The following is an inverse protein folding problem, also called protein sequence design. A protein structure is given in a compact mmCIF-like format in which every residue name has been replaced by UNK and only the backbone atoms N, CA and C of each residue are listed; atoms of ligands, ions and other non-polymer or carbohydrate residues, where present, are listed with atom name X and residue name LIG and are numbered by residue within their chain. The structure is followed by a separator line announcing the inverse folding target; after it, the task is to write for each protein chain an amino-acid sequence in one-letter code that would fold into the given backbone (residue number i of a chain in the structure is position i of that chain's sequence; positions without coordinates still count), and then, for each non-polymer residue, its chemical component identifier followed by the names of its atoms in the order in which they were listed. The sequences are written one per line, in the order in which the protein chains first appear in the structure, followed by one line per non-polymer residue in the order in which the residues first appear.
data_IF_083251284699
#
_entry.id   IF_083251284699
#
_cell.length_a   1.000
_cell.length_b   1.000
_cell.length_c   1.000
_cell.angle_alpha   90.00
_cell.angle_beta   90.00
_cell.angle_gamma   90.00
#
_symmetry.space_group_name_H-M   'P 1'
#
loop_
_entity.id
_entity.type
_entity.pdbx_description
1 polymer ?
#
# COMPACT_ATOMS: atom_id res chain seq x y z
N UNK A 1 4.29 -10.96 14.17
CA UNK A 1 2.53 -12.09 13.43
C UNK A 1 3.17 -12.71 13.66
N UNK A 2 2.43 -14.11 14.38
CA UNK A 2 2.56 -15.46 14.16
C UNK A 2 1.35 -15.66 13.04
N UNK A 3 2.07 -16.86 12.08
CA UNK A 3 1.27 -17.18 11.22
C UNK A 3 0.14 -18.50 11.65
N UNK A 4 -0.97 -18.44 11.52
CA UNK A 4 -1.93 -19.42 12.27
C UNK A 4 -1.28 -20.59 11.31
N UNK A 5 -1.17 -21.55 12.62
CA UNK A 5 -0.67 -23.21 12.17
C UNK A 5 -1.93 -24.00 11.79
N UNK A 6 -2.61 -24.48 11.14
CA UNK A 6 -3.71 -25.36 10.58
C UNK A 6 -3.34 -26.95 10.42
N UNK A 7 -4.08 -28.03 10.73
CA UNK A 7 -3.92 -29.54 10.85
C UNK A 7 -5.50 -30.11 10.14
N UNK A 8 -5.32 -30.10 8.65
CA UNK A 8 -5.65 -31.04 8.03
C UNK A 8 -5.84 -32.76 8.56
N UNK A 9 -7.20 -32.68 9.65
CA UNK A 9 -6.91 -34.53 10.18
C UNK A 9 -8.21 -34.86 8.87
N UNK A 10 -7.72 -36.22 7.96
CA UNK A 10 -9.06 -37.26 7.24
C UNK A 10 -8.85 -38.23 8.18
N UNK A 11 -10.78 -38.36 8.42
CA UNK A 11 -10.94 -39.15 9.45
C UNK A 11 -10.88 -40.96 8.54
N UNK A 12 -10.18 -41.84 8.77
CA UNK A 12 -10.21 -42.93 8.21
C UNK A 12 -11.78 -43.29 8.58
N UNK A 13 -12.43 -43.29 7.60
CA UNK A 13 -13.96 -44.02 7.64
C UNK A 13 -13.45 -45.20 7.06
N UNK A 14 -13.64 -46.26 7.63
CA UNK A 14 -13.74 -47.70 7.22
C UNK A 14 -15.73 -47.81 7.09
N UNK A 15 -16.36 -47.33 5.37
CA UNK A 15 -17.07 -47.96 5.12
C UNK A 15 -18.33 -47.73 4.81
N UNK A 16 -18.38 -47.30 3.27
CA UNK A 16 -20.27 -46.90 2.66
C UNK A 16 -20.34 -46.14 2.78
N UNK A 17 -21.03 -45.71 1.49
CA UNK A 17 -21.36 -44.26 0.67
C UNK A 17 -21.03 -42.64 1.26
N UNK A 18 -19.78 -42.28 0.19
CA UNK A 18 -19.46 -41.09 0.32
C UNK A 18 -20.69 -40.41 0.34
N UNK A 19 -20.41 -39.60 1.68
CA UNK A 19 -21.21 -38.33 2.32
C UNK A 19 -19.48 -37.52 1.89
N UNK A 20 -20.07 -36.58 1.32
CA UNK A 20 -19.45 -35.19 0.95
C UNK A 20 -17.93 -35.09 1.92
N UNK A 21 -17.15 -35.31 1.46
CA UNK A 21 -15.50 -35.29 1.97
C UNK A 21 -15.61 -33.85 3.00
N UNK A 22 -16.56 -33.66 3.83
CA UNK A 22 -16.13 -32.55 4.76
C UNK A 22 -15.23 -32.07 5.32
N UNK A 23 -14.54 -31.02 5.25
CA UNK A 23 -13.30 -30.73 5.78
C UNK A 23 -13.61 -29.79 6.98
N UNK A 24 -13.23 -30.22 8.19
CA UNK A 24 -13.24 -29.86 9.38
C UNK A 24 -12.08 -28.81 9.68
N UNK A 25 -12.60 -27.34 9.86
CA UNK A 25 -11.78 -26.08 10.00
C UNK A 25 -11.90 -25.76 11.42
N UNK A 26 -10.69 -25.49 12.26
CA UNK A 26 -10.05 -25.03 13.20
C UNK A 26 -9.48 -23.76 13.44
N UNK A 27 -10.05 -23.01 13.68
CA UNK A 27 -9.34 -21.70 13.87
C UNK A 27 -9.28 -21.33 15.40
N UNK A 28 -8.29 -21.06 15.98
CA UNK A 28 -8.67 -20.34 17.28
C UNK A 28 -7.25 -19.37 17.61
N UNK A 29 -7.42 -18.57 18.52
CA UNK A 29 -6.66 -17.41 18.96
C UNK A 29 -5.77 -18.28 19.87
N UNK A 30 -4.12 -17.05 20.01
CA UNK A 30 -3.37 -17.54 21.13
C UNK A 30 -3.79 -17.65 22.48
N UNK A 31 -3.04 -19.21 22.60
CA UNK A 31 -3.86 -19.47 24.23
C UNK A 31 -5.10 -20.21 24.39
N UNK A 32 -5.51 -20.53 23.19
CA UNK A 32 -7.04 -21.07 23.24
C UNK A 32 -7.37 -22.27 22.16
N UNK A 33 -5.53 -22.74 22.22
CA UNK A 33 -5.36 -23.68 20.89
C UNK A 33 -6.40 -25.04 21.76
N UNK A 34 -5.55 -25.25 22.96
CA UNK A 34 -6.36 -26.55 23.85
C UNK A 34 -7.25 -26.88 23.86
N UNK A 35 -8.35 -25.80 24.03
CA UNK A 35 -9.43 -25.81 24.48
C UNK A 35 -10.38 -25.99 23.03
N UNK A 36 -9.69 -25.64 21.60
CA UNK A 36 -9.93 -25.69 20.62
C UNK A 36 -10.27 -27.43 20.01
N UNK A 37 -8.95 -27.57 20.37
CA UNK A 37 -8.45 -28.89 19.86
C UNK A 37 -9.45 -30.26 21.04
N UNK A 38 -9.80 -29.79 22.62
CA UNK A 38 -10.51 -30.65 23.26
C UNK A 38 -11.77 -30.84 22.70
N UNK A 39 -12.50 -29.77 22.57
CA UNK A 39 -13.85 -29.21 21.69
C UNK A 39 -14.11 -29.92 20.50
N UNK A 40 -13.08 -29.89 19.69
CA UNK A 40 -12.97 -30.85 18.38
C UNK A 40 -12.94 -32.42 18.23
N UNK A 41 -12.44 -32.92 19.55
CA UNK A 41 -11.94 -34.43 19.99
C UNK A 41 -13.17 -34.73 20.54
N UNK A 42 -14.37 -34.16 21.29
CA UNK A 42 -15.54 -34.32 22.16
C UNK A 42 -16.81 -34.38 20.97
N UNK A 43 -16.13 -34.02 19.89
CA UNK A 43 -17.60 -34.53 18.75
C UNK A 43 -18.84 -33.67 19.44
N UNK A 44 -18.97 -32.99 20.66
CA UNK A 44 -20.02 -32.41 21.10
C UNK A 44 -21.17 -31.55 20.46
N UNK A 45 -20.04 -30.78 19.34
CA UNK A 45 -21.23 -29.83 19.17
C UNK A 45 -21.23 -29.57 17.23
N UNK A 46 -22.78 -29.52 16.94
CA UNK A 46 -22.59 -28.55 15.64
C UNK A 46 -21.90 -27.07 15.75
N UNK A 47 -20.92 -27.36 15.29
CA UNK A 47 -20.38 -25.92 15.00
C UNK A 47 -20.49 -25.00 15.93
N UNK A 48 -19.53 -25.19 16.74
CA UNK A 48 -19.33 -24.07 18.21
C UNK A 48 -18.20 -23.17 17.91
N UNK A 49 -19.02 -21.82 17.31
CA UNK A 49 -17.94 -20.32 17.52
C UNK A 49 -18.41 -19.52 18.60
N UNK A 50 -17.13 -19.54 18.95
CA UNK A 50 -16.66 -18.60 20.88
C UNK A 50 -16.08 -17.71 19.86
N UNK A 51 -16.07 -16.39 21.12
CA UNK A 51 -14.75 -15.33 20.59
C UNK A 51 -13.76 -15.67 20.19
N UNK A 52 -12.92 -16.80 20.98
CA UNK A 52 -11.84 -17.15 21.10
C UNK A 52 -11.23 -18.30 19.47
N UNK A 53 -12.15 -19.31 19.51
CA UNK A 53 -11.93 -19.72 18.70
C UNK A 53 -13.34 -20.37 17.82
N UNK A 54 -12.97 -21.11 16.91
CA UNK A 54 -14.24 -21.48 15.73
C UNK A 54 -13.99 -22.94 15.13
N UNK A 55 -14.96 -24.00 14.82
CA UNK A 55 -14.73 -24.99 14.86
C UNK A 55 -15.90 -25.31 13.57
N UNK A 56 -16.00 -25.06 12.34
CA UNK A 56 -17.00 -25.48 11.12
C UNK A 56 -16.00 -26.66 9.97
N UNK A 57 -17.38 -26.69 9.35
CA UNK A 57 -17.12 -28.12 8.31
C UNK A 57 -17.19 -27.23 6.72
N UNK A 58 -16.44 -27.32 5.95
CA UNK A 58 -16.34 -26.77 4.69
C UNK A 58 -16.57 -28.13 3.62
N UNK A 59 -16.84 -27.84 2.14
CA UNK A 59 -16.69 -28.81 0.86
C UNK A 59 -15.69 -28.34 0.43
N UNK A 60 -14.59 -29.26 -0.15
CA UNK A 60 -13.53 -29.10 -1.04
C UNK A 60 -13.58 -27.90 -2.07
N UNK A 61 -14.62 -27.77 -2.24
CA UNK A 61 -14.67 -26.60 -3.59
C UNK A 61 -14.98 -25.18 -2.97
N UNK A 62 -14.90 -25.30 -1.83
CA UNK A 62 -14.66 -24.01 -0.82
C UNK A 62 -13.33 -23.52 -0.75
N UNK A 63 -12.19 -24.38 -0.74
CA UNK A 63 -11.45 -23.89 -0.71
C UNK A 63 -10.52 -22.73 -2.70
N UNK A 64 -10.10 -22.15 -2.09
CA UNK A 64 -9.62 -21.21 -3.40
C UNK A 64 -8.53 -21.64 -3.92
N UNK A 65 -7.81 -22.06 -5.20
CA UNK A 65 -6.48 -22.23 -4.96
C UNK A 65 -5.66 -21.04 -5.12
N UNK A 66 -6.25 -19.95 -5.32
CA UNK A 66 -5.52 -18.73 -4.55
C UNK A 66 -5.04 -18.41 -2.89
N UNK A 67 -5.83 -19.19 -1.98
CA UNK A 67 -5.44 -18.93 -0.93
C UNK A 67 -5.96 -19.93 0.32
N UNK A 68 -5.13 -21.20 0.39
CA UNK A 68 -5.65 -22.07 0.89
C UNK A 68 -6.05 -22.02 2.71
N UNK A 69 -5.56 -20.36 3.38
CA UNK A 69 -5.91 -20.24 4.20
C UNK A 69 -7.17 -20.58 4.30
N UNK A 70 -8.16 -20.91 5.31
CA UNK A 70 -9.03 -21.02 5.95
C UNK A 70 -9.56 -19.68 6.47
N UNK A 71 -11.23 -19.03 5.93
CA UNK A 71 -11.32 -17.85 6.57
C UNK A 71 -12.89 -18.61 7.40
N UNK A 72 -12.35 -17.27 8.67
CA UNK A 72 -13.87 -17.36 9.42
C UNK A 72 -15.21 -17.33 9.23
N UNK A 73 -15.97 -18.11 9.89
CA UNK A 73 -17.55 -18.28 9.70
C UNK A 73 -18.01 -16.82 9.21
N UNK A 74 -17.50 -16.00 10.83
CA UNK A 74 -17.84 -14.44 10.64
C UNK A 74 -17.68 -13.94 9.87
N UNK A 75 -16.27 -13.88 8.99
CA UNK A 75 -15.74 -12.78 8.07
C UNK A 75 -16.51 -13.67 6.70
N UNK A 76 -16.44 -14.93 6.65
CA UNK A 76 -17.77 -14.99 4.97
C UNK A 76 -19.18 -14.81 4.92
N UNK A 77 -19.90 -14.80 5.76
CA UNK A 77 -20.90 -14.31 6.39
C UNK A 77 -21.09 -12.74 5.93
N UNK A 78 -20.31 -12.07 6.91
CA UNK A 78 -19.85 -10.96 6.81
C UNK A 78 -19.95 -10.41 4.99
N UNK A 79 -18.90 -11.38 3.92
CA UNK A 79 -18.62 -11.02 2.82
C UNK A 79 -19.48 -11.48 1.93
N UNK A 80 -20.74 -12.29 2.38
CA UNK A 80 -21.61 -12.15 1.45
C UNK A 80 -22.66 -11.61 1.74
N UNK A 81 -22.76 -10.68 2.79
CA UNK A 81 -23.81 -10.01 3.60
C UNK A 81 -23.39 -8.61 2.40
N UNK A 82 -21.64 -8.66 2.27
CA UNK A 82 -21.31 -7.20 1.66
C UNK A 82 -21.88 -7.26 0.06
N UNK A 83 -21.63 -8.51 -0.72
CA UNK A 83 -21.70 -9.05 -1.53
C UNK A 83 -23.50 -8.63 -2.30
N UNK A 84 -24.45 -9.11 -1.40
CA UNK A 84 -25.58 -9.50 -1.51
C UNK A 84 -26.07 -8.15 -1.27
N UNK A 85 -25.41 -6.71 -0.90
CA UNK A 85 -25.97 -5.40 -1.18
C UNK A 85 -25.24 -4.82 -1.63
N UNK A 86 -24.41 -5.23 -3.08
CA UNK A 86 -23.92 -4.88 -4.21
C UNK A 86 -22.68 -3.85 -3.81
N UNK A 87 -22.23 -4.06 -2.59
CA UNK A 87 -20.75 -3.23 -2.13
C UNK A 87 -19.90 -3.51 -3.13
N UNK A 88 -19.69 -2.06 -3.43
CA UNK A 88 -18.24 -1.78 -4.95
C UNK A 88 -17.13 -2.67 -4.17
N UNK A 89 -16.03 -2.95 -4.75
CA UNK A 89 -15.05 -3.67 -4.67
C UNK A 89 -13.61 -2.47 -4.75
N UNK A 90 -12.61 -2.11 -4.16
CA UNK A 90 -11.21 -1.16 -4.36
C UNK A 90 -11.40 -1.23 -6.10
N UNK A 91 -10.98 -2.33 -6.90
CA UNK A 91 -11.18 -2.38 -7.84
C UNK A 91 -12.30 -1.74 -9.33
N UNK A 92 -12.95 -1.81 -8.33
CA UNK A 92 -14.27 -0.97 -9.08
C UNK A 92 -14.25 0.70 -9.13
N UNK A 93 -13.40 0.91 -8.06
CA UNK A 93 -13.30 2.37 -7.60
C UNK A 93 -12.19 3.01 -7.72
N UNK A 94 -10.82 2.26 -8.09
CA UNK A 94 -9.46 2.67 -7.69
C UNK A 94 -8.49 2.48 -9.10
N UNK A 95 -7.93 2.77 -9.58
CA UNK A 95 -6.82 3.03 -10.23
C UNK A 95 -5.50 2.70 -9.07
N UNK A 96 -4.83 1.56 -8.83
CA UNK A 96 -4.10 1.46 -7.27
C UNK A 96 -2.71 1.19 -7.92
N UNK A 97 -1.78 2.40 -7.82
CA UNK A 97 -0.54 2.34 -7.99
C UNK A 97 0.68 2.53 -6.90
N UNK A 98 1.70 1.97 -7.16
CA UNK A 98 2.72 2.14 -6.05
C UNK A 98 3.25 3.05 -6.28
N UNK A 99 3.89 3.51 -5.17
CA UNK A 99 4.50 5.18 -4.98
C UNK A 99 6.11 5.01 -5.67
N UNK A 100 6.86 6.25 -5.30
CA UNK A 100 8.64 6.29 -5.17
C UNK A 100 8.96 5.02 -4.90
N UNK A 101 10.13 4.64 -5.76
CA UNK A 101 11.31 3.85 -4.78
C UNK A 101 12.39 4.93 -4.79
N UNK A 102 13.28 5.24 -4.21
CA UNK A 102 14.14 6.28 -4.42
C UNK A 102 15.77 5.72 -4.53
N UNK A 103 15.92 4.95 -3.93
CA UNK A 103 17.00 3.63 -3.90
C UNK A 103 17.85 4.32 -3.23
N UNK A 104 17.60 5.32 -2.03
CA UNK A 104 18.90 5.93 -1.23
C UNK A 104 18.56 7.43 -0.56
N UNK A 105 17.73 7.01 0.88
CA UNK A 105 16.80 8.12 1.22
C UNK A 105 17.80 8.94 2.38
N UNK A 106 18.96 8.34 2.27
CA UNK A 106 19.67 9.53 2.92
C UNK A 106 19.71 10.64 2.53
N UNK A 107 19.87 11.14 0.76
CA UNK A 107 20.26 11.59 -0.18
C UNK A 107 19.10 12.53 -0.77
N UNK A 108 18.06 11.36 -0.88
CA UNK A 108 16.75 11.87 -1.68
C UNK A 108 15.80 12.94 -0.15
N UNK A 109 15.89 12.20 0.62
CA UNK A 109 14.64 12.67 1.90
C UNK A 109 15.44 13.71 2.71
N UNK A 110 14.17 14.74 2.94
CA UNK A 110 15.23 15.51 4.14
C UNK A 110 13.60 15.90 4.91
N UNK A 111 14.00 16.05 6.02
CA UNK A 111 13.23 16.58 6.73
C UNK A 111 13.04 17.93 6.99
N UNK A 112 11.87 18.65 7.34
CA UNK A 112 11.59 20.21 7.49
C UNK A 112 12.53 20.94 7.73
N UNK A 113 13.95 20.75 8.81
CA UNK A 113 14.21 21.69 9.13
C UNK A 113 15.60 21.77 7.51
N UNK A 114 16.07 20.74 7.07
CA UNK A 114 16.58 20.88 5.96
C UNK A 114 15.97 21.34 4.89
N UNK A 115 14.97 21.01 4.96
CA UNK A 115 14.25 22.00 3.74
C UNK A 115 14.43 23.25 3.87
N UNK A 116 13.83 24.06 4.76
CA UNK A 116 14.24 25.47 5.27
C UNK A 116 15.94 25.92 5.34
N UNK A 117 16.66 25.00 5.47
CA UNK A 117 17.90 25.61 4.71
C UNK A 117 18.23 25.93 3.52
N UNK A 118 17.22 25.34 2.39
CA UNK A 118 17.34 25.25 0.93
C UNK A 118 16.91 26.88 0.93
N UNK A 119 17.42 27.44 -0.32
CA UNK A 119 16.73 28.75 -0.80
C UNK A 119 15.45 28.35 -1.69
N UNK A 120 14.53 29.43 -1.75
CA UNK A 120 13.11 29.03 -2.28
C UNK A 120 12.85 27.77 -4.15
N UNK A 121 14.15 28.91 -4.55
CA UNK A 121 14.01 28.30 -5.74
C UNK A 121 14.69 26.82 -5.80
N UNK A 122 15.77 26.21 -5.05
CA UNK A 122 16.04 24.74 -4.69
C UNK A 122 14.54 24.16 -4.08
N UNK A 123 13.75 24.43 -3.10
CA UNK A 123 12.80 23.97 -2.75
C UNK A 123 11.58 23.45 -3.43
N UNK A 124 11.80 24.02 -4.83
CA UNK A 124 10.46 23.86 -5.83
C UNK A 124 10.45 22.57 -6.26
N UNK A 125 12.57 21.97 -6.29
CA UNK A 125 12.34 20.29 -6.90
C UNK A 125 12.02 19.25 -5.64
N UNK A 126 11.26 19.76 -4.57
CA UNK A 126 10.93 18.84 -3.27
C UNK A 126 9.71 18.97 -3.24
N UNK A 127 9.03 17.27 -3.08
CA UNK A 127 7.67 17.80 -2.52
C UNK A 127 7.93 16.90 -1.15
N UNK A 128 6.31 17.17 -0.19
CA UNK A 128 6.08 16.55 0.55
C UNK A 128 5.92 14.75 0.45
N UNK A 129 6.38 14.21 1.62
CA UNK A 129 6.17 12.84 1.62
C UNK A 129 4.63 11.79 2.21
N UNK A 130 4.24 11.55 1.18
CA UNK A 130 2.90 10.19 1.75
C UNK A 130 4.08 8.76 2.32
N UNK A 131 4.12 8.76 3.56
CA UNK A 131 5.30 7.32 3.79
C UNK A 131 3.64 7.77 5.47
N UNK A 132 5.00 5.98 6.00
CA UNK A 132 4.73 5.34 7.34
C UNK A 132 4.98 7.37 8.08
N UNK A 133 5.95 7.72 7.52
CA UNK A 133 6.28 8.84 9.12
C UNK A 133 5.46 10.50 8.85
N UNK A 134 5.04 10.72 7.78
CA UNK A 134 3.82 11.29 7.29
C UNK A 134 2.39 10.85 7.41
N UNK A 135 2.30 9.74 7.29
CA UNK A 135 0.31 9.54 7.57
C UNK A 135 0.51 8.78 8.59
N UNK A 136 -0.47 9.55 9.44
CA UNK A 136 -0.91 9.26 11.11
C UNK A 136 -2.53 9.45 11.30
N UNK A 137 -3.31 8.47 11.78
CA UNK A 137 -4.66 8.55 12.10
C UNK A 137 -5.49 9.46 10.94
N UNK A 138 -5.32 9.12 9.62
CA UNK A 138 -6.09 9.28 8.43
C UNK A 138 -5.52 10.76 8.22
N UNK A 139 -4.67 11.66 8.45
CA UNK A 139 -3.97 13.06 7.98
C UNK A 139 -2.68 12.87 7.59
N UNK A 140 -1.99 13.59 6.74
CA UNK A 140 -1.09 13.93 5.97
C UNK A 140 -0.34 15.17 6.78
N UNK A 141 1.00 14.51 6.90
CA UNK A 141 1.81 15.92 7.60
C UNK A 141 2.97 16.29 7.00
N UNK A 142 3.42 17.28 6.65
CA UNK A 142 4.59 17.88 6.07
C UNK A 142 6.00 18.15 6.77
N UNK A 143 6.54 16.95 7.43
CA UNK A 143 7.49 16.37 8.11
C UNK A 143 8.81 15.98 7.08
N UNK A 144 8.79 15.40 5.90
CA UNK A 144 9.76 14.63 5.18
C UNK A 144 9.64 15.14 3.56
N UNK A 145 10.50 15.58 2.53
CA UNK A 145 10.24 16.18 1.64
C UNK A 145 11.17 14.85 1.20
N UNK A 146 10.80 14.90 -0.39
CA UNK A 146 11.85 13.91 -1.28
C UNK A 146 12.34 15.13 -2.58
N UNK A 147 13.13 14.78 -3.18
CA UNK A 147 13.70 15.15 -4.15
C UNK A 147 12.74 14.72 -5.25
N UNK A 148 12.20 15.59 -5.98
CA UNK A 148 11.51 15.06 -7.37
C UNK A 148 11.68 16.19 -8.41
N UNK A 149 12.43 15.88 -9.12
CA UNK A 149 12.96 16.47 -10.37
C UNK A 149 11.89 16.15 -11.49
N UNK A 150 10.89 16.31 -11.94
CA UNK A 150 10.01 15.54 -12.30
C UNK A 150 8.88 16.02 -13.15
N UNK A 151 8.59 17.41 -12.14
CA UNK A 151 7.48 18.63 -13.06
C UNK A 151 7.34 18.82 -14.53
N UNK A 152 6.30 19.30 -14.61
CA UNK A 152 6.37 20.03 -16.09
C UNK A 152 6.77 20.98 -16.52
N UNK A 153 6.53 22.30 -15.22
CA UNK A 153 7.34 23.63 -14.66
C UNK A 153 8.87 23.63 -14.17
N UNK A 154 9.50 22.48 -13.99
CA UNK A 154 10.80 22.55 -13.60
C UNK A 154 11.86 22.37 -14.60
N UNK A 155 12.88 22.59 -14.53
CA UNK A 155 14.10 22.63 -15.89
C UNK A 155 14.85 21.19 -15.76
N UNK A 156 14.93 20.86 -16.47
CA UNK A 156 15.85 19.34 -16.60
C UNK A 156 16.57 19.33 -16.22
N UNK A 157 17.16 18.31 -15.52
CA UNK A 157 18.95 18.03 -14.63
C UNK A 157 19.54 16.78 -15.66
N UNK A 158 20.02 17.48 -16.50
CA UNK A 158 20.09 16.36 -17.67
C UNK A 158 21.68 16.25 -17.17
N UNK A 159 22.30 17.04 -16.56
CA UNK A 159 23.96 17.38 -16.73
C UNK A 159 24.35 17.06 -15.08
N UNK A 160 25.38 17.17 -14.32
CA UNK A 160 25.87 17.74 -12.84
C UNK A 160 26.09 19.09 -13.26
N UNK A 161 26.54 19.32 -14.15
CA UNK A 161 26.63 20.92 -14.09
C UNK A 161 24.63 21.47 -14.17
N UNK A 162 23.92 20.89 -14.45
CA UNK A 162 22.61 21.58 -13.81
C UNK A 162 22.47 21.03 -12.48
N UNK A 163 22.87 20.64 -11.63
CA UNK A 163 22.91 20.24 -10.41
C UNK A 163 23.27 21.59 -9.73
N UNK A 164 24.34 21.41 -10.04
CA UNK A 164 25.21 22.59 -9.27
C UNK A 164 24.43 24.01 -9.47
N UNK A 165 23.91 23.96 -11.09
CA UNK A 165 23.30 25.30 -11.55
C UNK A 165 21.86 25.57 -10.57
N UNK A 166 21.20 24.74 -10.54
CA UNK A 166 19.87 24.67 -9.95
C UNK A 166 19.32 23.98 -8.94
N UNK A 167 20.32 23.34 -7.97
CA UNK A 167 19.90 23.16 -6.70
C UNK A 167 21.57 23.04 -6.12
N UNK A 168 22.78 24.35 -6.46
CA UNK A 168 23.61 23.91 -5.57
C UNK A 168 23.80 23.59 -4.08
N UNK A 169 23.52 24.44 -3.11
CA UNK A 169 23.28 23.77 -1.76
C UNK A 169 22.71 22.69 -1.85
N UNK A 170 21.59 22.00 -2.15
CA UNK A 170 21.54 20.67 -1.79
C UNK A 170 22.28 19.92 -2.82
N UNK A 171 23.04 19.82 -4.01
CA UNK A 171 23.64 19.17 -4.85
C UNK A 171 25.12 19.19 -3.48
N UNK A 172 25.79 19.85 -3.06
CA UNK A 172 26.65 19.97 -1.82
C UNK A 172 26.63 19.27 -0.70
N UNK A 173 25.66 19.38 -0.45
CA UNK A 173 25.79 18.90 0.94
C UNK A 173 24.98 17.00 0.91
N UNK A 174 24.18 17.11 0.10
CA UNK A 174 23.32 16.01 0.19
C UNK A 174 23.68 14.85 -1.04
N UNK A 175 24.21 15.45 -2.48
CA UNK A 175 23.97 14.46 -3.16
C UNK A 175 25.61 14.17 -3.89
N UNK A 176 26.44 15.49 -3.73
CA UNK A 176 28.03 15.01 -3.95
C UNK A 176 28.64 13.97 -2.60
N UNK A 177 28.71 13.96 -1.65
CA UNK A 177 29.32 13.27 -0.55
C UNK A 177 28.48 11.72 -0.74
N UNK A 178 27.18 11.61 -1.19
CA UNK A 178 26.87 10.52 -1.52
C UNK A 178 27.11 9.38 -3.15
N UNK A 179 27.66 10.69 -3.83
CA UNK A 179 27.65 10.43 -5.03
C UNK A 179 27.98 9.01 -5.53
N UNK A 180 29.27 7.99 -5.03
CA UNK A 180 29.69 6.97 -5.19
C UNK A 180 28.63 5.32 -4.97
N UNK A 181 27.67 5.99 -3.50
CA UNK A 181 26.53 4.88 -3.13
C UNK A 181 25.51 5.48 -4.16
N UNK A 182 25.26 6.43 -4.53
CA UNK A 182 23.99 6.37 -5.51
C UNK A 182 24.28 5.97 -6.98
N UNK A 183 25.84 6.42 -7.82
CA UNK A 183 26.22 5.87 -8.51
C UNK A 183 26.30 4.39 -9.01
N UNK A 184 26.38 3.64 -7.96
CA UNK A 184 26.38 1.94 -7.65
C UNK A 184 25.12 1.32 -7.44
N UNK A 185 24.06 2.03 -7.94
CA UNK A 185 23.20 1.37 -7.08
C UNK A 185 22.49 0.46 -8.55
N UNK A 186 21.74 -0.51 -7.91
CA UNK A 186 21.23 -1.51 -9.34
C UNK A 186 20.09 -0.24 -9.97
N UNK A 187 19.63 -0.52 -11.56
CA UNK A 187 18.80 0.11 -11.82
C UNK A 187 18.96 1.43 -11.89
N UNK A 188 19.50 2.19 -11.65
CA UNK A 188 19.86 3.75 -12.06
C UNK A 188 20.65 3.98 -13.08
N UNK A 189 20.41 4.80 -13.60
CA UNK A 189 20.90 5.57 -14.69
C UNK A 189 22.43 5.85 -14.06
N UNK A 190 23.69 5.65 -14.98
CA UNK A 190 24.77 5.68 -14.06
C UNK A 190 25.25 7.19 -14.67
N UNK A 191 25.35 8.02 -16.20
CA UNK A 191 24.98 8.99 -16.24
C UNK A 191 23.85 9.63 -15.72
N UNK A 192 23.09 9.74 -15.15
CA UNK A 192 22.09 10.16 -13.99
C UNK A 192 21.94 9.85 -13.13
N UNK A 193 22.93 9.80 -12.09
CA UNK A 193 22.94 8.59 -11.04
C UNK A 193 22.23 9.69 -9.83
N UNK A 194 21.71 10.79 -10.05
CA UNK A 194 21.13 11.70 -9.27
C UNK A 194 19.44 11.61 -9.18
N UNK A 195 19.13 10.93 -10.10
CA UNK A 195 17.71 10.59 -10.13
C UNK A 195 17.01 9.25 -9.25
N UNK A 196 16.26 9.20 -9.02
CA UNK A 196 15.50 8.35 -8.42
C UNK A 196 15.39 7.30 -9.06
N UNK A 197 15.23 6.09 -8.37
CA UNK A 197 15.21 4.81 -9.07
C UNK A 197 13.76 4.16 -9.89
N UNK A 198 12.71 4.38 -8.93
CA UNK A 198 11.97 4.70 -10.12
C UNK A 198 10.75 6.11 -8.89
N UNK A 199 11.19 6.90 -10.30
CA UNK A 199 9.84 8.22 -10.03
C UNK A 199 8.50 7.97 -9.98
N UNK A 200 7.75 7.04 -10.68
CA UNK A 200 6.42 6.88 -11.26
C UNK A 200 5.85 8.14 -11.80
N UNK A 201 5.66 8.04 -13.12
CA UNK A 201 5.40 8.69 -13.70
C UNK A 201 3.80 9.25 -13.45
N UNK A 202 2.91 8.29 -13.07
CA UNK A 202 1.67 8.88 -12.75
C UNK A 202 1.54 9.84 -11.70
N UNK A 203 2.24 10.59 -10.80
CA UNK A 203 2.72 11.07 -9.89
C UNK A 203 2.84 12.55 -10.61
N UNK A 204 3.74 12.81 -11.79
CA UNK A 204 4.44 13.83 -12.04
C UNK A 204 3.18 14.71 -12.40
N UNK A 205 2.03 14.59 -12.72
CA UNK A 205 0.61 15.66 -12.75
C UNK A 205 0.10 15.46 -10.94
N UNK A 206 -0.15 16.53 -10.27
CA UNK A 206 -0.87 16.97 -9.26
C UNK A 206 -2.24 16.35 -9.60
N UNK A 207 -2.89 15.52 -8.43
CA UNK A 207 -4.16 15.26 -8.28
C UNK A 207 -4.37 14.57 -7.36
N UNK A 208 -6.12 15.36 -6.76
CA UNK A 208 -6.36 14.34 -5.92
C UNK A 208 -6.52 13.19 -5.62
N UNK A 209 -6.13 12.00 -4.90
CA UNK A 209 -5.84 10.81 -4.00
C UNK A 209 -6.07 10.45 -2.92
N UNK A 210 -6.34 9.05 -2.52
CA UNK A 210 -6.01 8.59 -1.59
C UNK A 210 -4.26 7.69 -1.23
N UNK A 211 -3.61 7.68 -0.47
CA UNK A 211 -2.64 7.77 -0.11
C UNK A 211 -2.64 6.62 0.64
N UNK A 212 -1.50 5.73 0.64
CA UNK A 212 -1.42 4.53 2.35
C UNK A 212 -0.50 3.77 2.39
N UNK A 213 -0.04 3.77 3.08
CA UNK A 213 1.76 2.93 3.52
C UNK A 213 1.52 1.62 2.71
N UNK A 214 3.19 1.00 2.46
CA UNK A 214 3.05 0.01 2.23
C UNK A 214 2.62 -1.13 2.79
N UNK A 215 2.89 -1.38 4.49
CA UNK A 215 2.26 -2.13 5.38
C UNK A 215 1.94 -1.32 6.09
N UNK A 216 0.27 -1.16 6.32
CA UNK A 216 -0.72 -0.32 7.03
C UNK A 216 -1.40 -0.81 8.42
N UNK A 217 -1.28 -0.26 8.86
CA UNK A 217 -2.15 -0.61 10.36
C UNK A 217 -3.80 0.05 10.29
N UNK A 218 -4.42 0.10 11.33
CA UNK A 218 -5.41 1.26 11.03
C UNK A 218 -4.86 2.81 11.26
N UNK A 219 -5.47 3.36 10.21
CA UNK A 219 -5.15 5.03 10.24
C UNK A 219 -3.81 5.08 9.70
N UNK A 220 -3.39 4.37 8.80
CA UNK A 220 -2.00 4.43 7.66
C UNK A 220 -2.49 4.58 6.43
N UNK A 221 -3.48 5.51 5.79
CA UNK A 221 -3.55 6.09 5.02
C UNK A 221 -4.97 7.43 5.35
N UNK A 222 -4.66 8.09 4.15
CA UNK A 222 -4.60 9.60 4.45
C UNK A 222 -5.61 10.17 2.60
N UNK A 223 -6.29 10.98 2.80
CA UNK A 223 -6.89 11.78 1.39
C UNK A 223 -6.08 12.83 1.54
N UNK A 224 -4.81 12.73 0.09
CA UNK A 224 -3.93 14.09 -0.55
C UNK A 224 -5.15 14.63 -1.71
N UNK A 225 -5.65 15.71 -1.30
CA UNK A 225 -6.77 16.45 -1.94
C UNK A 225 -5.99 17.29 -2.79
N UNK A 226 -4.75 18.09 -2.81
CA UNK A 226 -4.28 18.64 -3.98
C UNK A 226 -3.33 17.77 -4.88
N UNK A 227 -2.91 16.92 -4.25
CA UNK A 227 -1.99 15.75 -5.36
C UNK A 227 -0.65 16.62 -4.81
N UNK A 228 -0.60 17.05 -3.90
CA UNK A 228 1.01 17.62 -3.43
C UNK A 228 1.82 16.43 -2.55
N UNK A 229 0.92 15.78 -2.36
CA UNK A 229 2.19 14.84 -1.43
C UNK A 229 2.91 13.67 -2.95
N UNK A 230 4.17 13.50 -2.65
CA UNK A 230 4.52 12.52 -3.76
C UNK A 230 4.60 11.12 -2.46
N UNK A 231 3.66 10.09 -2.88
CA UNK A 231 3.78 8.62 -2.18
C UNK A 231 5.28 8.38 -2.19
N UNK A 232 5.89 7.78 -1.09
CA UNK A 232 7.43 7.08 -1.20
C UNK A 232 6.90 5.78 -0.50
N UNK A 233 6.90 4.66 -1.06
CA UNK A 233 7.49 3.35 -0.10
C UNK A 233 5.42 3.27 -0.02
N UNK A 234 4.57 3.20 -0.76
CA UNK A 234 3.38 3.28 -0.48
C UNK A 234 2.44 2.85 -1.50
N UNK A 235 1.15 3.16 -1.54
CA UNK A 235 -0.04 3.43 -2.51
C UNK A 235 -0.34 4.61 -3.04
N UNK A 236 -1.05 4.88 -4.30
CA UNK A 236 -1.60 6.18 -4.27
C UNK A 236 -2.86 5.44 -5.21
N UNK A 237 -3.92 5.72 -4.58
CA UNK A 237 -5.00 5.16 -5.48
C UNK A 237 -6.04 6.16 -5.96
N UNK A 238 -6.28 6.38 -7.06
CA UNK A 238 -6.76 6.95 -8.22
C UNK A 238 -8.09 6.45 -8.15
N UNK A 239 -8.78 7.63 -8.44
CA UNK A 239 -10.52 7.53 -8.82
C UNK A 239 -10.72 7.27 -9.90
N UNK A 240 -11.25 6.00 -10.73
CA UNK A 240 -11.38 5.83 -12.09
C UNK A 240 -12.35 6.58 -12.28
N UNK A 241 -11.96 6.96 -13.86
CA UNK A 241 -13.34 8.27 -14.11
C UNK A 241 -14.32 7.26 -14.66
N UNK A 242 -15.60 7.49 -14.38
CA UNK A 242 -16.69 6.57 -14.88
C UNK A 242 -16.92 7.36 -16.37
N UNK A 243 -16.35 6.16 -17.26
CA UNK A 243 -16.51 6.19 -19.17
C UNK A 243 -17.90 6.64 -19.41
N UNK A 244 -18.63 7.08 -18.50
CA UNK A 244 -20.10 7.29 -19.02
C UNK A 244 -20.66 8.83 -18.95
N UNK A 245 -19.35 9.68 -18.90
CA UNK A 245 -19.26 11.25 -19.66
C UNK A 245 -18.77 11.08 -20.91
N UNK A 246 -19.62 10.82 -22.08
CA UNK A 246 -19.10 11.35 -23.09
C UNK A 246 -20.04 12.82 -23.09
N UNK A 247 -19.20 13.91 -22.53
CA UNK A 247 -20.17 15.29 -23.03
C UNK A 247 -18.39 16.16 -22.28
N UNK A 248 -19.00 17.31 -22.74
CA UNK A 248 -17.56 18.11 -22.69
C UNK A 248 -16.57 18.47 -21.32
N UNK A 249 -15.69 18.42 -21.19
CA UNK A 249 -15.09 19.41 -20.38
C UNK A 249 -14.62 20.35 -21.39
N UNK A 250 -15.43 21.45 -21.72
CA UNK A 250 -15.08 22.58 -22.09
C UNK A 250 -15.78 23.75 -20.74
N UNK A 251 -14.89 24.54 -20.05
CA UNK A 251 -15.47 25.73 -18.71
C UNK A 251 -15.96 24.69 -17.66
N UNK A 252 -14.61 25.56 -16.83
CA UNK A 252 -14.30 25.61 -15.09
C UNK A 252 -13.36 26.75 -15.20
N UNK A 253 -12.72 27.57 -16.09
CA UNK A 253 -12.00 28.72 -16.00
C UNK A 253 -12.71 30.10 -15.97
N UNK A 254 -13.50 30.80 -15.19
CA UNK A 254 -13.67 32.03 -14.75
C UNK A 254 -14.54 32.29 -13.72
N UNK A 255 -13.96 33.54 -12.57
CA UNK A 255 -14.45 33.79 -11.90
C UNK A 255 -13.93 33.49 -10.92
N UNK A 256 -13.44 34.45 -9.87
CA UNK A 256 -12.77 35.99 -10.14
C UNK A 256 -11.69 36.18 -9.55
#
# INVERSE_FOLDING_TARGET
MVEPGFILVEGREKNTKAKQNDIKVVLAEEGYEDAALRALRQETFHTPITDHWEIFSITPDSISPNSWLPRSSKYMKLSEELSAIGMSIVDDLFDVHQGVLTGFNKAFILNTNSIKSLTSKERRFFRPIASNSTIRDGTLRDLEYVFYPYGIHLPELLTENDLQKFVPKYYEKWLEPNKNELSSRARSDKDRWWLLTRYRAWQVTRKPKLVSTYFGLRGSFAFDETGDFAVVQGHGWLWKQNKKDGESDTEFYETS
#
